data_IF_632611018446
#
_entry.id   IF_632611018446
#
_cell.length_a   1.000
_cell.length_b   1.000
_cell.length_c   1.000
_cell.angle_alpha   90.00
_cell.angle_beta   90.00
_cell.angle_gamma   90.00
#
_symmetry.space_group_name_H-M   'P 1'
#
loop_
_entity.id
_entity.type
_entity.pdbx_description
1 polymer ?
#
# COMPACT_ATOMS: atom_id res chain seq x y z
N UNK A 1 -40.87 25.62 13.17
CA UNK A 1 -41.01 24.98 11.57
C UNK A 1 -39.39 25.43 11.43
N UNK A 2 -38.27 24.50 11.68
CA UNK A 2 -36.82 25.03 11.44
C UNK A 2 -36.39 23.44 11.76
N UNK A 3 -36.52 22.50 11.27
CA UNK A 3 -36.28 21.03 11.39
C UNK A 3 -36.24 20.15 10.49
N UNK A 4 -35.37 20.83 8.95
CA UNK A 4 -35.64 19.70 7.81
C UNK A 4 -34.43 20.26 6.88
N UNK A 5 -33.67 20.98 6.99
CA UNK A 5 -32.51 21.36 5.77
C UNK A 5 -30.82 20.30 6.42
N UNK A 6 -30.64 19.59 7.25
CA UNK A 6 -29.29 19.16 7.37
C UNK A 6 -29.01 17.45 7.26
N UNK A 7 -29.65 16.73 6.33
CA UNK A 7 -29.66 15.59 5.95
C UNK A 7 -29.39 15.31 4.11
N UNK A 8 -29.54 16.49 3.65
CA UNK A 8 -29.26 16.13 2.03
C UNK A 8 -27.93 16.44 1.58
N UNK A 9 -26.99 17.28 2.21
CA UNK A 9 -25.74 17.71 1.65
C UNK A 9 -24.29 16.27 2.04
N UNK A 10 -24.62 15.61 2.69
CA UNK A 10 -23.64 14.23 3.12
C UNK A 10 -23.84 13.72 1.97
N UNK A 11 -24.48 13.39 1.08
CA UNK A 11 -24.58 11.90 0.31
C UNK A 11 -24.16 12.67 -0.96
N UNK A 12 -24.06 14.08 -1.39
CA UNK A 12 -23.98 14.68 -2.91
C UNK A 12 -22.48 14.94 -2.88
N UNK A 13 -21.89 15.04 -1.55
CA UNK A 13 -20.46 15.67 -1.65
C UNK A 13 -19.70 13.86 -1.95
N UNK A 14 -19.84 13.27 -1.02
CA UNK A 14 -19.27 11.81 -1.07
C UNK A 14 -19.50 10.85 -2.47
N UNK A 15 -20.97 11.52 -3.30
CA UNK A 15 -20.70 11.13 -4.58
C UNK A 15 -20.51 11.79 -5.66
N UNK A 16 -20.34 12.92 -5.51
CA UNK A 16 -19.30 13.91 -6.27
C UNK A 16 -17.90 13.32 -6.20
N UNK A 17 -17.18 13.39 -4.71
CA UNK A 17 -15.84 13.27 -4.55
C UNK A 17 -15.55 11.52 -5.53
N UNK A 18 -15.91 10.86 -5.20
CA UNK A 18 -16.23 9.20 -5.63
C UNK A 18 -16.64 9.61 -7.27
N UNK A 19 -17.40 10.28 -8.19
CA UNK A 19 -17.27 10.51 -9.26
C UNK A 19 -16.17 10.67 -10.44
N UNK A 20 -15.72 12.13 -9.41
CA UNK A 20 -14.22 12.69 -9.84
C UNK A 20 -13.24 11.58 -9.90
N UNK A 21 -13.08 10.70 -8.88
CA UNK A 21 -12.16 9.80 -8.90
C UNK A 21 -12.03 8.39 -9.65
N UNK A 22 -13.71 8.03 -10.00
CA UNK A 22 -14.12 7.10 -11.07
C UNK A 22 -13.83 7.50 -12.74
N UNK A 23 -14.38 8.69 -13.05
CA UNK A 23 -13.79 9.32 -14.13
C UNK A 23 -12.47 9.92 -14.64
N UNK A 24 -11.41 10.21 -13.30
CA UNK A 24 -9.74 10.52 -13.19
C UNK A 24 -9.34 9.27 -13.49
N UNK A 25 -9.96 8.40 -12.78
CA UNK A 25 -9.29 6.61 -12.89
C UNK A 25 -9.43 6.25 -14.18
N UNK A 26 -10.78 5.98 -14.88
CA UNK A 26 -11.35 6.04 -16.04
C UNK A 26 -10.25 6.29 -17.26
N UNK A 27 -10.10 7.81 -17.24
CA UNK A 27 -9.15 8.51 -17.86
C UNK A 27 -7.43 7.90 -18.06
N UNK A 28 -7.29 7.51 -16.61
CA UNK A 28 -5.77 7.41 -16.96
C UNK A 28 -5.78 5.65 -17.31
N UNK A 29 -6.93 5.22 -17.13
CA UNK A 29 -6.55 3.56 -17.67
C UNK A 29 -7.04 3.74 -19.06
N UNK A 30 -7.33 4.61 -19.98
CA UNK A 30 -7.55 4.56 -21.21
C UNK A 30 -6.67 5.28 -22.23
N UNK A 31 -5.82 6.10 -21.33
CA UNK A 31 -4.50 6.83 -22.00
C UNK A 31 -3.03 6.22 -22.20
N UNK A 32 -2.82 5.55 -20.91
CA UNK A 32 -1.69 4.73 -20.84
C UNK A 32 -1.88 3.79 -21.64
N UNK A 33 -1.67 3.22 -22.96
CA UNK A 33 -0.85 2.16 -23.85
C UNK A 33 0.35 2.13 -23.77
N UNK A 34 1.39 0.91 -23.90
CA UNK A 34 2.14 0.30 -23.86
C UNK A 34 2.62 -0.63 -25.22
N UNK A 35 3.62 -0.22 -25.68
CA UNK A 35 4.48 -1.47 -26.31
C UNK A 35 4.21 -2.50 -25.99
N UNK A 36 4.02 -3.59 -26.44
CA UNK A 36 4.21 -4.96 -26.03
C UNK A 36 4.81 -6.16 -26.89
N UNK A 37 5.83 -7.24 -26.47
CA UNK A 37 6.20 -8.09 -27.61
C UNK A 37 5.63 -9.11 -27.92
N UNK A 38 4.20 -8.70 -29.02
CA UNK A 38 3.48 -9.77 -29.18
C UNK A 38 4.17 -10.80 -30.11
N UNK A 39 4.47 -12.08 -29.54
CA UNK A 39 4.88 -13.65 -30.50
C UNK A 39 3.65 -14.26 -30.88
N UNK A 40 2.92 -13.93 -32.14
CA UNK A 40 2.47 -14.87 -33.17
C UNK A 40 2.62 -16.31 -32.68
N UNK A 41 1.54 -17.49 -32.32
CA UNK A 41 1.95 -18.52 -31.83
C UNK A 41 2.63 -19.49 -33.37
N UNK A 42 2.39 -18.87 -34.22
CA UNK A 42 2.17 -19.18 -36.17
C UNK A 42 3.53 -18.78 -36.59
N UNK A 43 4.19 -17.76 -35.97
CA UNK A 43 4.88 -17.20 -37.06
C UNK A 43 6.11 -16.73 -35.56
N UNK A 44 7.44 -17.02 -36.07
CA UNK A 44 8.51 -17.13 -35.37
C UNK A 44 8.83 -15.26 -34.99
N UNK A 45 8.19 -14.24 -35.89
CA UNK A 45 8.10 -13.22 -36.33
C UNK A 45 7.88 -12.73 -34.76
N UNK A 46 8.40 -11.63 -33.90
CA UNK A 46 8.30 -10.55 -32.48
C UNK A 46 7.64 -9.12 -33.37
N UNK A 47 6.67 -8.87 -33.46
CA UNK A 47 6.08 -7.21 -33.93
C UNK A 47 5.42 -6.78 -32.23
N UNK A 48 5.74 -6.05 -32.37
CA UNK A 48 4.94 -4.28 -31.64
C UNK A 48 4.07 -3.94 -31.53
N UNK A 49 3.09 -4.61 -30.80
CA UNK A 49 1.44 -3.36 -30.84
C UNK A 49 0.97 -3.01 -29.75
N UNK A 50 0.53 -2.43 -29.90
CA UNK A 50 0.52 -0.77 -28.90
C UNK A 50 -1.10 -1.63 -27.81
N UNK A 51 -0.96 -2.25 -26.74
CA UNK A 51 -1.24 -3.04 -25.36
C UNK A 51 -2.28 -1.85 -24.22
N UNK A 52 -3.18 -2.08 -23.81
CA UNK A 52 -3.32 -0.79 -22.64
C UNK A 52 -2.33 -1.86 -21.48
N UNK A 53 -2.06 -1.09 -20.72
CA UNK A 53 -1.02 -0.86 -19.61
C UNK A 53 -2.12 -1.65 -18.61
N UNK A 54 -3.44 -0.87 -18.43
CA UNK A 54 -3.85 -1.33 -17.28
C UNK A 54 -5.55 -1.80 -17.55
N UNK A 55 -5.80 -2.88 -17.24
CA UNK A 55 -7.24 -3.96 -17.54
C UNK A 55 -8.28 -3.70 -16.31
N UNK A 56 -9.26 -3.47 -16.42
CA UNK A 56 -10.32 -3.42 -15.41
C UNK A 56 -11.00 -4.98 -15.93
N UNK A 57 -11.00 -5.68 -14.59
CA UNK A 57 -11.22 -7.09 -14.68
C UNK A 57 -12.47 -7.20 -13.52
N UNK A 58 -13.38 -8.14 -13.47
CA UNK A 58 -14.48 -8.65 -12.28
C UNK A 58 -13.44 -9.92 -11.91
N UNK A 59 -13.18 -9.96 -10.44
CA UNK A 59 -12.96 -11.19 -9.91
C UNK A 59 -14.02 -11.59 -9.30
N UNK A 60 -14.49 -12.76 -9.05
CA UNK A 60 -15.33 -13.00 -7.71
C UNK A 60 -14.57 -13.84 -6.81
N UNK A 61 -14.80 -12.97 -5.68
CA UNK A 61 -14.47 -13.26 -4.04
C UNK A 61 -15.46 -13.82 -3.49
N UNK A 62 -15.59 -15.63 -2.95
CA UNK A 62 -16.51 -16.05 -2.01
C UNK A 62 -17.88 -15.83 -3.19
N UNK A 63 -19.33 -15.29 -2.32
CA UNK A 63 -20.34 -14.95 -3.22
C UNK A 63 -20.55 -13.16 -3.50
N UNK A 64 -19.04 -12.52 -3.23
CA UNK A 64 -19.20 -11.35 -3.84
C UNK A 64 -18.40 -11.07 -5.50
N UNK A 65 -18.92 -10.33 -6.08
CA UNK A 65 -18.04 -10.18 -7.47
C UNK A 65 -17.46 -8.50 -6.88
N UNK A 66 -15.78 -8.46 -7.29
CA UNK A 66 -15.02 -7.29 -7.15
C UNK A 66 -14.51 -6.96 -8.67
N UNK A 67 -14.20 -5.68 -8.20
CA UNK A 67 -13.76 -4.78 -9.58
C UNK A 67 -12.02 -4.71 -9.31
N UNK A 68 -11.16 -5.51 -10.44
CA UNK A 68 -10.10 -5.49 -9.93
C UNK A 68 -9.50 -4.72 -11.12
N UNK A 69 -8.16 -3.64 -10.84
CA UNK A 69 -7.42 -3.58 -11.62
C UNK A 69 -6.42 -4.16 -11.84
N UNK A 70 -5.87 -4.56 -13.14
CA UNK A 70 -4.99 -5.44 -13.57
C UNK A 70 -4.14 -4.94 -14.52
N UNK A 71 -2.68 -4.41 -13.78
CA UNK A 71 -1.86 -4.56 -15.16
C UNK A 71 -1.19 -5.44 -16.24
N UNK A 72 -0.39 -4.94 -17.26
CA UNK A 72 0.35 -5.43 -18.33
C UNK A 72 1.42 -6.22 -17.62
N UNK A 73 2.21 -7.56 -17.60
CA UNK A 73 3.10 -7.65 -17.42
C UNK A 73 4.52 -6.74 -17.52
N UNK A 74 4.55 -6.68 -19.30
CA UNK A 74 5.41 -5.76 -19.26
C UNK A 74 5.71 -4.62 -18.66
N UNK A 75 4.42 -3.81 -17.95
CA UNK A 75 4.77 -2.43 -17.48
C UNK A 75 5.13 -3.20 -15.64
N UNK A 76 5.01 -4.74 -15.31
CA UNK A 76 5.75 -4.97 -14.16
C UNK A 76 6.93 -5.18 -14.20
N UNK A 77 7.57 -5.30 -15.20
CA UNK A 77 9.20 -5.82 -15.32
C UNK A 77 10.20 -4.01 -15.40
N UNK A 78 8.88 -3.61 -16.38
CA UNK A 78 9.55 -1.55 -16.47
C UNK A 78 9.55 -1.27 -14.91
N UNK A 79 8.50 -1.51 -14.20
CA UNK A 79 8.44 -1.08 -12.24
C UNK A 79 9.34 -1.69 -11.76
N UNK A 80 10.28 -3.09 -11.81
CA UNK A 80 10.63 -3.60 -11.10
C UNK A 80 12.56 -2.90 -11.73
N UNK A 81 12.14 -2.50 -12.70
CA UNK A 81 13.99 -1.65 -13.19
C UNK A 81 13.75 -0.30 -13.03
N UNK A 82 13.01 0.17 -12.55
CA UNK A 82 13.06 1.56 -12.49
C UNK A 82 13.08 2.01 -10.92
N UNK A 83 14.25 3.05 -10.90
CA UNK A 83 14.44 3.48 -9.59
C UNK A 83 13.56 3.46 -8.45
N UNK A 84 13.21 2.85 -7.31
CA UNK A 84 12.51 3.13 -6.57
C UNK A 84 12.36 4.45 -5.80
N UNK A 85 11.06 5.13 -5.78
CA UNK A 85 11.46 6.57 -5.35
C UNK A 85 10.20 6.23 -3.84
N UNK A 86 10.76 6.38 -2.61
CA UNK A 86 10.35 6.70 -1.40
C UNK A 86 9.22 7.89 -1.32
N UNK A 87 8.05 7.69 -1.67
CA UNK A 87 6.96 8.80 -1.39
C UNK A 87 7.22 9.57 0.13
N UNK A 88 7.17 10.94 -0.34
CA UNK A 88 7.21 11.99 0.71
C UNK A 88 6.41 12.16 1.92
N UNK A 89 5.03 11.47 1.70
CA UNK A 89 4.22 11.36 2.79
C UNK A 89 4.34 10.39 3.93
N UNK A 90 4.43 10.45 4.76
CA UNK A 90 4.72 9.84 6.23
C UNK A 90 5.85 9.04 6.58
N UNK A 91 6.75 10.36 6.31
CA UNK A 91 8.57 10.22 6.82
C UNK A 91 8.58 10.91 7.73
N UNK A 92 9.49 10.22 8.78
CA UNK A 92 9.60 11.49 9.98
C UNK A 92 9.98 12.54 9.46
N UNK A 93 9.86 13.40 10.28
CA UNK A 93 10.58 14.99 10.20
C UNK A 93 11.48 15.16 10.60
N UNK A 94 12.35 15.75 9.57
CA UNK A 94 13.78 16.18 9.77
C UNK A 94 13.72 17.28 10.98
N UNK A 95 13.00 17.89 11.38
CA UNK A 95 12.37 18.97 12.24
C UNK A 95 11.50 18.62 13.25
N UNK A 96 11.84 19.42 14.81
CA UNK A 96 10.53 19.37 15.55
C UNK A 96 9.25 19.70 14.90
N UNK A 97 7.89 18.68 15.42
CA UNK A 97 7.13 18.67 14.54
C UNK A 97 6.17 19.84 15.08
N UNK A 98 5.04 20.82 15.13
CA UNK A 98 3.75 21.19 15.22
C UNK A 98 3.61 21.00 16.76
N UNK A 99 3.64 21.65 17.78
CA UNK A 99 2.56 21.44 18.63
C UNK A 99 1.05 21.38 18.81
N UNK A 100 0.44 20.03 19.35
CA UNK A 100 -0.84 20.05 19.73
C UNK A 100 -1.51 20.88 20.10
N UNK A 101 -2.53 21.87 19.19
CA UNK A 101 -2.97 22.71 19.76
C UNK A 101 -4.53 22.50 19.88
N UNK A 102 -4.92 21.98 18.65
CA UNK A 102 -6.34 20.80 18.75
C UNK A 102 -6.40 19.35 18.57
N UNK A 103 -7.45 18.78 18.30
CA UNK A 103 -7.67 17.29 17.57
C UNK A 103 -7.36 17.64 15.90
N UNK A 104 -6.86 18.59 15.19
CA UNK A 104 -6.58 18.76 13.94
C UNK A 104 -5.59 19.51 14.06
N UNK A 105 -5.07 19.77 14.78
CA UNK A 105 -4.02 20.98 14.48
C UNK A 105 -2.92 20.33 15.57
N UNK A 106 -1.57 20.14 14.81
CA UNK A 106 -0.27 19.47 14.94
C UNK A 106 0.39 18.46 14.83
N UNK A 107 1.35 18.10 15.13
CA UNK A 107 2.16 16.87 13.90
C UNK A 107 3.06 17.72 12.83
N UNK A 108 2.96 17.63 11.25
CA UNK A 108 3.34 17.98 10.37
C UNK A 108 2.96 19.37 10.32
N UNK A 109 4.06 20.18 9.64
CA UNK A 109 4.12 21.39 8.92
C UNK A 109 2.76 21.91 8.17
N UNK A 110 3.05 21.21 7.29
CA UNK A 110 2.34 21.51 5.96
C UNK A 110 0.68 21.03 6.04
N UNK A 111 0.42 19.33 5.90
CA UNK A 111 -0.35 18.40 6.25
C UNK A 111 -1.02 18.57 7.96
N UNK A 112 -2.40 18.44 7.19
CA UNK A 112 -2.99 18.58 8.82
C UNK A 112 -3.53 17.13 8.95
N UNK A 113 -3.33 16.81 10.20
CA UNK A 113 -2.81 15.74 10.54
C UNK A 113 -4.34 15.36 11.78
N UNK A 114 -5.21 14.42 12.22
CA UNK A 114 -5.95 14.16 12.90
C UNK A 114 -5.33 13.61 14.42
N UNK A 115 -5.28 13.92 15.20
CA UNK A 115 -4.87 13.21 16.88
C UNK A 115 -5.43 11.81 16.77
N UNK A 116 -6.48 11.72 16.74
CA UNK A 116 -7.49 10.60 16.79
C UNK A 116 -7.41 9.43 15.00
N UNK A 117 -6.81 8.17 14.84
CA UNK A 117 -7.26 8.03 13.62
C UNK A 117 -8.16 7.01 13.47
N UNK A 118 -9.70 8.03 13.90
CA UNK A 118 -10.61 7.17 13.76
C UNK A 118 -11.88 7.87 12.25
N UNK A 119 -12.65 7.25 12.23
CA UNK A 119 -13.99 7.42 11.13
C UNK A 119 -15.07 7.26 12.00
N UNK A 120 -16.04 7.91 11.04
CA UNK A 120 -17.57 7.78 11.42
C UNK A 120 -17.69 8.57 12.80
N UNK A 121 -18.59 8.09 13.98
CA UNK A 121 -18.51 8.67 14.97
C UNK A 121 -17.70 9.21 16.18
N UNK A 122 -16.63 8.07 16.20
CA UNK A 122 -15.81 8.61 17.15
C UNK A 122 -15.04 9.52 16.35
N UNK A 123 -15.01 10.39 15.53
CA UNK A 123 -14.52 11.69 14.88
C UNK A 123 -15.32 12.47 15.62
N UNK A 124 -16.59 12.40 15.56
CA UNK A 124 -17.71 13.17 16.02
C UNK A 124 -17.15 14.05 17.58
N UNK A 125 -17.20 12.40 18.16
CA UNK A 125 -16.78 12.52 20.04
C UNK A 125 -15.55 13.34 19.92
N UNK A 126 -14.57 12.95 19.58
CA UNK A 126 -13.52 13.52 19.22
C UNK A 126 -13.32 15.38 19.69
N UNK A 127 -13.82 15.61 18.51
CA UNK A 127 -14.36 17.02 18.37
C UNK A 127 -15.07 17.23 19.52
N UNK A 128 -16.02 16.90 20.09
CA UNK A 128 -16.72 17.77 20.60
C UNK A 128 -15.95 17.41 22.22
N UNK A 129 -15.12 16.43 22.32
CA UNK A 129 -14.32 16.65 23.48
C UNK A 129 -12.79 17.92 23.44
N UNK A 130 -12.56 18.07 22.05
CA UNK A 130 -11.84 19.08 21.92
C UNK A 130 -12.67 20.41 22.01
N UNK A 131 -13.66 20.42 21.78
CA UNK A 131 -14.73 21.97 21.87
C UNK A 131 -14.77 22.00 23.19
N UNK A 132 -14.86 21.33 24.42
CA UNK A 132 -15.24 21.45 25.55
C UNK A 132 -13.49 21.63 26.39
N UNK A 133 -12.71 22.05 25.34
CA UNK A 133 -11.32 21.71 26.28
C UNK A 133 -10.81 20.60 27.07
N UNK A 134 -11.86 19.28 27.04
CA UNK A 134 -11.01 17.69 28.04
C UNK A 134 -9.81 17.42 27.34
N UNK A 135 -9.06 17.56 26.43
CA UNK A 135 -8.33 16.88 25.69
C UNK A 135 -6.86 17.63 25.98
N UNK A 136 -6.92 18.94 26.52
CA UNK A 136 -5.64 19.29 26.98
C UNK A 136 -4.14 18.49 27.43
N UNK A 137 -4.34 17.87 28.61
CA UNK A 137 -3.72 16.76 28.82
C UNK A 137 -2.98 16.03 27.86
N UNK A 138 -3.92 15.43 27.37
CA UNK A 138 -3.62 14.55 25.74
C UNK A 138 -2.50 14.70 24.91
N UNK A 139 -3.24 16.37 24.35
CA UNK A 139 -2.28 17.10 23.37
C UNK A 139 -0.74 17.69 23.93
N UNK A 140 -0.75 17.55 25.20
CA UNK A 140 0.18 18.03 26.01
C UNK A 140 1.18 16.61 26.15
N UNK A 141 0.75 15.85 26.15
CA UNK A 141 1.89 14.42 26.35
C UNK A 141 2.32 14.08 25.08
N UNK A 142 1.05 13.90 23.78
CA UNK A 142 1.75 14.28 22.58
C UNK A 142 2.33 15.05 22.21
N UNK A 143 2.79 16.11 22.64
CA UNK A 143 3.82 17.03 22.67
C UNK A 143 5.09 16.56 22.99
N UNK A 144 4.87 15.85 23.93
CA UNK A 144 6.03 15.31 24.38
C UNK A 144 6.94 14.14 23.72
N UNK A 145 5.58 13.66 23.63
CA UNK A 145 6.54 12.60 22.66
C UNK A 145 6.66 12.85 21.56
N UNK A 146 6.42 13.65 20.59
CA UNK A 146 6.67 14.31 19.24
C UNK A 146 8.15 14.76 19.35
N UNK A 147 8.42 15.46 20.32
CA UNK A 147 9.53 16.37 20.79
C UNK A 147 10.89 15.40 21.11
N UNK A 148 10.80 14.28 21.32
CA UNK A 148 11.23 13.17 20.98
C UNK A 148 12.20 12.97 19.59
N UNK A 149 13.68 13.51 19.94
CA UNK A 149 15.10 13.33 18.60
C UNK A 149 14.96 11.67 18.95
N UNK A 150 15.24 11.25 17.63
CA UNK A 150 15.18 10.08 16.70
C UNK A 150 16.62 9.92 16.14
N UNK A 151 17.11 9.15 16.26
CA UNK A 151 18.53 8.86 15.30
C UNK A 151 18.67 7.00 14.91
N UNK A 152 19.54 6.99 13.49
CA UNK A 152 19.29 5.33 12.98
C UNK A 152 20.59 4.91 13.50
N UNK A 153 20.34 3.68 14.08
CA UNK A 153 21.98 3.27 14.42
C UNK A 153 22.19 2.60 13.48
N UNK A 154 23.62 3.18 13.34
CA UNK A 154 24.86 3.10 11.70
C UNK A 154 25.42 2.00 11.49
N UNK A 155 25.74 1.11 12.90
CA UNK A 155 26.19 -0.36 12.89
C UNK A 155 25.40 -1.18 12.79
N UNK A 156 24.27 -0.93 13.19
CA UNK A 156 23.06 -1.94 12.68
C UNK A 156 22.11 -1.68 11.84
N UNK A 157 22.00 -0.51 10.91
CA UNK A 157 21.40 -0.75 9.74
C UNK A 157 22.84 -1.11 8.77
N UNK A 158 24.29 -0.85 8.99
CA UNK A 158 24.95 -1.88 8.08
C UNK A 158 24.44 -3.08 7.88
N UNK A 159 24.39 -3.95 9.24
CA UNK A 159 24.86 -5.01 8.82
C UNK A 159 23.25 -5.85 8.43
N UNK A 160 21.97 -5.21 8.66
CA UNK A 160 20.76 -5.14 8.19
C UNK A 160 20.65 -5.30 6.92
N UNK A 161 21.49 -4.44 6.12
CA UNK A 161 22.33 -4.10 4.25
C UNK A 161 22.74 -5.04 4.03
N UNK A 162 23.81 -5.30 4.77
CA UNK A 162 24.74 -6.63 4.36
C UNK A 162 23.81 -8.26 4.48
N UNK A 163 22.93 -8.49 5.24
CA UNK A 163 22.17 -9.57 5.69
C UNK A 163 21.10 -9.46 4.61
N UNK A 164 20.63 -8.46 3.99
CA UNK A 164 19.21 -8.41 2.98
C UNK A 164 20.32 -8.62 1.50
N UNK A 165 21.42 -7.55 1.03
CA UNK A 165 22.57 -7.96 -0.13
C UNK A 165 22.48 -9.58 -0.51
N UNK A 166 22.84 -9.91 0.84
CA UNK A 166 22.97 -11.25 0.74
C UNK A 166 21.60 -12.24 1.04
N UNK A 167 20.49 -11.94 0.72
CA UNK A 167 19.32 -12.76 1.17
C UNK A 167 19.13 -13.76 1.99
N UNK A 168 20.26 -13.39 3.60
CA UNK A 168 20.18 -14.09 4.61
C UNK A 168 18.85 -13.92 5.52
N UNK A 169 18.26 -14.95 5.77
CA UNK A 169 16.90 -14.71 6.91
C UNK A 169 17.41 -14.17 8.57
N UNK A 170 16.51 -13.25 8.73
CA UNK A 170 17.09 -12.98 10.10
C UNK A 170 14.82 -12.54 10.82
N UNK A 171 14.98 -12.63 11.94
CA UNK A 171 13.83 -11.91 12.02
C UNK A 171 13.38 -10.76 12.04
N UNK A 172 12.34 -9.81 11.11
CA UNK A 172 11.63 -8.82 10.84
C UNK A 172 12.95 -8.81 9.33
N UNK A 173 13.50 -9.50 8.75
CA UNK A 173 14.06 -9.91 7.57
C UNK A 173 13.53 -10.48 6.51
N UNK A 174 12.91 -10.82 5.89
CA UNK A 174 12.56 -12.41 5.41
C UNK A 174 13.61 -12.56 3.68
N UNK A 175 13.94 -13.65 4.14
CA UNK A 175 14.73 -14.08 2.75
C UNK A 175 13.88 -14.40 1.56
N UNK A 176 14.38 -14.04 0.44
CA UNK A 176 13.69 -14.41 -0.79
C UNK A 176 13.61 -15.86 -0.66
N UNK A 177 11.98 -16.31 -0.83
CA UNK A 177 11.36 -17.13 -1.02
C UNK A 177 10.39 -17.56 -2.59
N UNK A 178 11.88 -18.78 -2.74
CA UNK A 178 11.49 -19.21 -4.17
C UNK A 178 10.94 -20.92 -3.90
N UNK A 179 9.72 -21.27 -4.11
CA UNK A 179 9.27 -22.83 -3.53
C UNK A 179 8.95 -23.27 -5.59
N UNK A 180 9.44 -24.65 -5.76
CA UNK A 180 8.75 -24.76 -6.92
C UNK A 180 7.69 -25.09 -6.83
N UNK A 181 7.02 -25.10 -8.26
CA UNK A 181 5.96 -25.64 -8.72
C UNK A 181 5.67 -27.35 -8.55
N UNK A 182 4.67 -27.53 -8.05
CA UNK A 182 4.03 -28.75 -7.82
C UNK A 182 3.51 -29.18 -8.60
N UNK A 183 4.46 -30.73 -9.21
CA UNK A 183 3.85 -31.49 -10.29
C UNK A 183 2.23 -31.70 -10.18
N UNK A 184 1.38 -31.61 -10.85
CA UNK A 184 -0.40 -32.02 -11.35
C UNK A 184 -0.02 -33.28 -11.31
N UNK A 185 -0.77 -33.97 -10.48
CA UNK A 185 -1.08 -35.88 -10.97
C UNK A 185 -1.50 -36.15 -12.17
N UNK A 186 -1.00 -36.93 -12.81
CA UNK A 186 -1.35 -37.43 -13.90
C UNK A 186 -3.03 -38.45 -13.48
N UNK A 187 -2.64 -38.76 -12.52
CA UNK A 187 -3.87 -39.89 -12.06
C UNK A 187 -5.38 -38.69 -12.07
N UNK A 188 -6.33 -39.80 -13.06
CA UNK A 188 -7.77 -38.80 -12.91
C UNK A 188 -8.51 -38.92 -11.65
N UNK A 189 -7.94 -39.23 -10.69
CA UNK A 189 -8.27 -39.37 -9.29
C UNK A 189 -8.54 -37.55 -8.48
N UNK A 190 -10.16 -37.96 -8.37
CA UNK A 190 -10.84 -36.19 -8.05
C UNK A 190 -10.22 -35.69 -6.71
N UNK A 191 -10.13 -36.74 -6.02
CA UNK A 191 -9.06 -36.30 -4.46
C UNK A 191 -7.67 -35.78 -4.66
N UNK A 192 -7.16 -36.34 -4.96
CA UNK A 192 -5.94 -36.34 -5.59
C UNK A 192 -5.59 -35.00 -6.81
N UNK A 193 -6.62 -34.42 -7.10
CA UNK A 193 -6.21 -33.30 -7.75
C UNK A 193 -7.07 -31.96 -6.95
N UNK A 194 -8.02 -32.34 -5.79
CA UNK A 194 -8.24 -31.35 -5.31
C UNK A 194 -7.10 -31.12 -4.10
N UNK A 195 -6.72 -31.83 -3.60
CA UNK A 195 -5.46 -32.29 -2.37
C UNK A 195 -4.29 -31.17 -3.51
N UNK A 196 -4.14 -31.57 -4.50
CA UNK A 196 -3.11 -30.45 -5.57
C UNK A 196 -2.95 -29.20 -5.44
N UNK A 197 -4.55 -28.73 -5.52
CA UNK A 197 -5.13 -27.80 -5.91
C UNK A 197 -4.94 -26.90 -4.77
N UNK A 198 -5.37 -27.41 -3.54
CA UNK A 198 -5.22 -26.73 -2.24
C UNK A 198 -3.93 -26.62 -1.97
N UNK A 199 -3.40 -27.36 -2.31
CA UNK A 199 -1.89 -27.66 -1.88
C UNK A 199 -0.52 -26.46 -2.63
N UNK A 200 -1.24 -26.05 -4.17
CA UNK A 200 -0.71 -24.98 -4.90
C UNK A 200 -1.43 -23.66 -4.63
N UNK A 201 -2.64 -23.58 -4.16
CA UNK A 201 -2.83 -22.10 -3.54
C UNK A 201 -2.15 -21.97 -1.90
N UNK A 202 -2.16 -22.82 -1.11
CA UNK A 202 -1.16 -22.99 0.22
C UNK A 202 0.10 -21.88 -0.56
N UNK A 203 0.91 -22.56 -1.62
CA UNK A 203 2.21 -22.57 -2.16
C UNK A 203 2.31 -21.11 -2.66
N UNK A 204 1.28 -21.02 -3.43
CA UNK A 204 1.36 -19.16 -4.02
C UNK A 204 0.85 -18.06 -2.74
N UNK A 205 0.00 -18.81 -1.93
CA UNK A 205 -0.01 -17.92 -0.26
C UNK A 205 1.32 -17.50 0.19
N UNK A 206 1.94 -18.71 0.49
CA UNK A 206 2.83 -18.68 1.41
C UNK A 206 4.00 -17.38 0.43
N UNK A 207 4.31 -17.41 -0.74
CA UNK A 207 4.77 -17.24 -1.10
C UNK A 207 4.48 -15.30 -1.96
N UNK A 208 3.25 -15.27 -1.72
CA UNK A 208 2.55 -13.62 -1.78
C UNK A 208 3.01 -13.13 -0.70
N UNK A 209 2.76 -14.29 0.48
CA UNK A 209 2.88 -13.25 2.22
C UNK A 209 4.45 -13.12 2.37
N UNK A 210 5.54 -13.95 1.42
CA UNK A 210 7.13 -14.05 1.58
C UNK A 210 7.06 -12.62 1.29
N UNK A 211 6.81 -12.15 0.06
CA UNK A 211 6.70 -10.78 -0.98
C UNK A 211 6.57 -9.60 0.29
N UNK A 212 5.24 -9.59 0.32
CA UNK A 212 4.29 -8.64 1.01
C UNK A 212 5.37 -8.25 1.98
N UNK A 213 6.16 -9.10 2.99
CA UNK A 213 6.88 -8.85 4.10
C UNK A 213 7.76 -8.63 3.73
N UNK A 214 8.56 -8.71 2.63
CA UNK A 214 9.88 -8.45 1.72
C UNK A 214 9.84 -6.62 1.37
N UNK A 215 8.89 -6.29 0.99
CA UNK A 215 8.24 -4.95 0.52
C UNK A 215 8.74 -4.36 1.49
N UNK A 216 7.88 -4.88 2.68
CA UNK A 216 7.46 -3.90 3.53
C UNK A 216 9.07 -3.63 4.56
N UNK A 217 9.65 -4.64 4.55
CA UNK A 217 11.30 -4.55 5.00
C UNK A 217 12.17 -3.99 4.15
N UNK A 218 12.13 -3.84 2.76
CA UNK A 218 13.12 -2.77 1.65
C UNK A 218 12.57 -1.36 2.29
N UNK A 219 11.17 -1.44 2.05
CA UNK A 219 10.55 0.06 2.36
C UNK A 219 11.16 0.60 2.95
N UNK A 220 11.28 -0.06 4.80
CA UNK A 220 11.71 0.70 6.13
C UNK A 220 13.07 0.62 5.86
N UNK A 221 14.12 -0.08 5.25
CA UNK A 221 15.65 0.21 4.79
C UNK A 221 16.23 1.23 4.23
N UNK A 222 15.04 1.51 2.87
CA UNK A 222 15.41 2.40 2.13
C UNK A 222 15.10 4.09 3.08
N UNK A 223 13.83 3.74 3.74
CA UNK A 223 13.64 5.20 4.49
C UNK A 223 15.15 5.34 5.51
N UNK A 224 15.60 4.12 6.15
CA UNK A 224 16.26 4.11 7.25
C UNK A 224 17.70 4.72 6.58
N UNK A 225 18.00 4.35 5.19
CA UNK A 225 19.19 5.12 4.06
C UNK A 225 18.90 6.42 4.14
N UNK A 226 18.08 6.74 4.08
CA UNK A 226 17.62 8.40 3.28
C UNK A 226 18.04 8.85 4.42
N UNK A 227 17.50 8.92 5.58
CA UNK A 227 17.24 9.49 7.09
C UNK A 227 18.72 9.18 7.38
N UNK A 228 19.36 8.10 7.12
CA UNK A 228 20.79 8.23 8.32
C UNK A 228 21.67 9.36 7.52
N UNK A 229 21.59 9.93 6.77
CA UNK A 229 22.73 11.38 6.55
C UNK A 229 22.66 12.46 7.34
N UNK A 230 21.05 12.65 7.80
CA UNK A 230 20.46 13.55 8.83
C UNK A 230 20.93 13.69 10.41
#
# INVERSE_FOLDING_TARGET
MESLVKSGCCGIFRGLIHGCYTTLLAAFLNFRSLFAPTSFAFFRHVSLSLQQAFTHNYRNFSSKTWGVISYHPALHELLLSSPRTVEAWGLPMVIPPQPWLTSNSGGYLLHKTRMVRTHGEGSRYVKSADRQGNLVGVLQALDVLGATAWRINEPVLKVAIEMWNKGEQAKGLPAPLKLPPKPRPTTGDKKLIAEWYKSEEVRKATMLNNLAQRVDSNYKLDIAKAVSFC
#
